data_IF_436311461689
#
_entry.id   IF_436311461689
#
_cell.length_a   1.000
_cell.length_b   1.000
_cell.length_c   1.000
_cell.angle_alpha   90.00
_cell.angle_beta   90.00
_cell.angle_gamma   90.00
#
_symmetry.space_group_name_H-M   'P 1'
#
loop_
_entity.id
_entity.type
_entity.pdbx_description
1 polymer ?
#
# COMPACT_ATOMS: atom_id res chain seq x y z
N UNK A 1 17.60 14.56 -21.65
CA UNK A 1 17.33 13.23 -22.36
C UNK A 1 16.05 12.67 -21.07
N UNK A 2 14.85 13.08 -21.41
CA UNK A 2 13.77 12.96 -21.43
C UNK A 2 13.45 11.02 -20.92
N UNK A 3 13.34 10.73 -19.68
CA UNK A 3 12.33 10.39 -19.02
C UNK A 3 10.89 9.70 -18.65
N UNK A 4 10.54 9.45 -19.86
CA UNK A 4 9.25 9.50 -19.88
C UNK A 4 7.91 9.12 -18.76
N UNK A 5 7.34 9.96 -19.11
CA UNK A 5 5.78 9.51 -17.80
C UNK A 5 5.68 8.22 -17.62
N UNK A 6 6.15 7.06 -16.84
CA UNK A 6 6.03 6.11 -16.46
C UNK A 6 5.05 6.26 -15.56
N UNK A 7 3.85 6.09 -15.23
CA UNK A 7 2.62 6.07 -14.37
C UNK A 7 2.73 4.62 -13.95
N UNK A 8 2.82 4.30 -12.52
CA UNK A 8 3.37 3.35 -12.09
C UNK A 8 1.78 2.86 -11.76
N UNK A 9 1.54 1.67 -12.92
CA UNK A 9 -0.06 1.10 -12.42
C UNK A 9 -0.11 -0.79 -12.33
N UNK A 10 -0.96 -0.96 -11.50
CA UNK A 10 -0.84 -2.23 -11.31
C UNK A 10 -1.53 -3.06 -12.62
N UNK A 11 -1.33 -4.58 -12.47
CA UNK A 11 -2.00 -5.29 -13.63
C UNK A 11 -3.66 -5.03 -13.68
N UNK A 12 -4.51 -4.50 -12.43
CA UNK A 12 -5.18 -4.31 -12.53
C UNK A 12 -6.09 -2.88 -12.99
N UNK A 13 -4.97 -1.52 -13.06
CA UNK A 13 -5.04 -0.27 -13.71
C UNK A 13 -4.97 -0.26 -14.98
N UNK A 14 -3.72 -1.41 -15.43
CA UNK A 14 -3.65 -1.38 -16.72
C UNK A 14 -5.18 -2.09 -17.41
N UNK A 15 -5.63 -2.83 -16.58
CA UNK A 15 -7.25 -3.85 -17.58
C UNK A 15 -7.81 -2.65 -17.51
N UNK A 16 -7.84 -1.75 -16.80
CA UNK A 16 -8.98 -0.79 -16.60
C UNK A 16 -8.67 0.39 -17.51
N UNK A 17 -7.17 0.81 -17.79
CA UNK A 17 -6.75 1.35 -18.86
C UNK A 17 -7.48 1.14 -20.55
N UNK A 18 -6.88 -0.10 -20.53
CA UNK A 18 -7.24 -0.78 -21.94
C UNK A 18 -9.14 -1.07 -22.12
N UNK A 19 -9.77 -0.85 -21.07
CA UNK A 19 -11.32 -0.98 -21.36
C UNK A 19 -11.85 0.13 -21.41
N UNK A 20 -11.39 1.24 -20.62
CA UNK A 20 -11.95 2.28 -20.90
C UNK A 20 -11.61 2.94 -22.38
N UNK A 21 -10.48 2.93 -22.94
CA UNK A 21 -9.74 3.36 -23.83
C UNK A 21 -10.82 3.05 -24.10
N UNK A 22 -10.85 1.63 -25.11
CA UNK A 22 -12.05 1.00 -26.03
C UNK A 22 -13.67 1.76 -26.20
N UNK A 23 -14.00 1.71 -24.38
CA UNK A 23 -15.43 2.57 -24.07
C UNK A 23 -15.09 3.87 -24.94
N UNK A 24 -14.74 4.80 -24.54
CA UNK A 24 -14.26 6.25 -24.91
C UNK A 24 -14.09 6.38 -26.64
N UNK A 25 -13.67 5.11 -27.50
CA UNK A 25 -13.60 5.06 -28.63
C UNK A 25 -14.79 4.45 -29.01
N UNK A 26 -15.33 4.09 -28.50
CA UNK A 26 -16.82 3.91 -29.27
C UNK A 26 -16.51 2.39 -29.63
N UNK A 27 -16.04 1.75 -29.12
CA UNK A 27 -15.44 0.07 -29.86
C UNK A 27 -16.75 -0.73 -28.73
N UNK A 28 -17.11 -0.45 -27.61
CA UNK A 28 -17.58 -1.15 -26.85
C UNK A 28 -18.20 -0.59 -25.84
N UNK A 29 -19.76 -0.66 -25.41
CA UNK A 29 -20.43 0.46 -24.88
C UNK A 29 -20.86 0.18 -23.12
N UNK A 30 -20.86 0.69 -22.65
CA UNK A 30 -20.47 0.87 -21.03
C UNK A 30 -20.68 -0.63 -20.48
N UNK A 31 -22.04 -0.86 -20.51
CA UNK A 31 -23.18 -2.23 -20.36
C UNK A 31 -21.95 -3.46 -19.87
N UNK A 32 -21.14 -3.48 -21.88
CA UNK A 32 -19.99 -4.35 -21.89
C UNK A 32 -18.66 -4.34 -21.24
N UNK A 33 -18.30 -2.97 -21.01
CA UNK A 33 -17.02 -2.23 -20.03
C UNK A 33 -17.71 -2.52 -18.60
N UNK A 34 -18.71 -2.84 -18.06
CA UNK A 34 -19.06 -3.24 -16.99
C UNK A 34 -18.75 -4.61 -16.81
N UNK A 35 -19.42 -4.89 -17.81
CA UNK A 35 -18.89 -6.53 -17.31
C UNK A 35 -17.64 -7.19 -17.02
N UNK A 36 -16.86 -6.74 -18.29
CA UNK A 36 -15.41 -6.56 -18.49
C UNK A 36 -14.58 -6.00 -17.35
N UNK A 37 -15.04 -5.22 -16.85
CA UNK A 37 -14.18 -4.65 -15.47
C UNK A 37 -14.93 -5.51 -14.31
N UNK A 38 -16.26 -6.14 -14.20
CA UNK A 38 -17.08 -6.29 -13.11
C UNK A 38 -17.17 -5.18 -12.11
N UNK A 39 -17.80 -3.83 -12.75
CA UNK A 39 -18.06 -2.83 -12.19
C UNK A 39 -19.07 -2.67 -12.31
N UNK A 40 -20.02 -1.19 -11.31
CA UNK A 40 -21.52 -0.94 -12.50
C UNK A 40 -20.97 -0.36 -13.56
N UNK A 41 -22.22 0.48 -14.18
CA UNK A 41 -21.88 1.13 -14.77
C UNK A 41 -21.74 2.86 -14.56
N UNK A 42 -21.91 2.91 -13.56
CA UNK A 42 -21.81 4.42 -12.95
C UNK A 42 -19.86 4.60 -12.74
N UNK A 43 -20.04 3.09 -11.98
CA UNK A 43 -18.11 3.45 -11.87
C UNK A 43 -17.75 3.67 -12.91
N UNK A 44 -17.97 3.14 -14.44
CA UNK A 44 -17.36 2.94 -15.55
C UNK A 44 -17.36 4.22 -16.21
N UNK A 45 -18.57 5.02 -15.83
CA UNK A 45 -18.45 6.18 -16.44
C UNK A 45 -17.74 7.40 -15.72
N UNK A 46 -17.77 6.68 -14.54
CA UNK A 46 -16.68 7.60 -13.73
C UNK A 46 -15.16 7.92 -13.91
N UNK A 47 -15.16 6.33 -14.28
CA UNK A 47 -13.84 6.67 -14.71
C UNK A 47 -12.97 6.86 -16.17
N UNK A 48 -14.29 6.73 -16.96
CA UNK A 48 -14.39 7.49 -18.16
C UNK A 48 -14.09 9.13 -17.88
N UNK A 49 -14.95 9.70 -17.27
CA UNK A 49 -14.97 10.65 -16.79
C UNK A 49 -13.27 11.46 -16.31
N UNK A 50 -13.07 10.37 -15.40
CA UNK A 50 -11.56 10.66 -15.05
C UNK A 50 -10.31 10.50 -15.69
N UNK A 51 -10.51 9.56 -16.81
CA UNK A 51 -9.37 9.11 -17.92
C UNK A 51 -9.71 10.83 -18.92
N UNK A 52 -10.30 11.25 -19.05
CA UNK A 52 -10.77 12.32 -20.17
C UNK A 52 -9.98 13.85 -19.46
N UNK A 53 -9.87 13.75 -18.14
CA UNK A 53 -9.39 15.27 -16.97
C UNK A 53 -7.79 14.99 -16.83
N UNK A 54 -7.40 13.35 -16.73
CA UNK A 54 -6.41 12.89 -15.84
C UNK A 54 -5.60 11.67 -16.56
N UNK A 55 -5.93 11.52 -18.16
CA UNK A 55 -5.50 10.72 -18.55
C UNK A 55 -5.57 9.49 -17.97
N UNK A 56 -4.40 7.95 -18.30
CA UNK A 56 -4.00 6.91 -17.65
C UNK A 56 -3.66 7.20 -16.03
N UNK A 57 -3.05 8.09 -15.55
CA UNK A 57 -2.87 8.90 -13.93
C UNK A 57 -4.59 8.44 -13.43
N UNK A 58 -5.31 9.43 -13.87
CA UNK A 58 -6.54 9.22 -13.51
C UNK A 58 -7.36 7.78 -13.08
N UNK A 59 -6.82 6.78 -13.75
CA UNK A 59 -6.86 5.41 -13.37
C UNK A 59 -6.10 4.84 -12.58
N UNK A 60 -5.17 4.62 -11.95
CA UNK A 60 -4.57 4.56 -10.85
C UNK A 60 -5.85 4.84 -9.61
N UNK A 61 -5.02 3.82 -8.79
CA UNK A 61 -5.52 3.54 -7.21
C UNK A 61 -4.97 5.27 -6.58
N UNK A 62 -5.93 5.91 -6.22
CA UNK A 62 -5.32 7.70 -5.87
C UNK A 62 -4.87 6.86 -4.11
N UNK A 63 -4.63 6.09 -3.84
CA UNK A 63 -4.25 6.14 -2.17
C UNK A 63 -2.79 5.12 -2.72
N UNK A 64 -2.30 4.83 -3.59
CA UNK A 64 -1.21 4.18 -4.06
C UNK A 64 0.47 5.15 -3.81
N UNK A 65 0.69 5.18 -2.68
CA UNK A 65 2.17 5.31 -2.18
C UNK A 65 1.97 6.57 -1.66
N UNK A 66 0.33 7.12 -0.62
CA UNK A 66 -0.42 7.70 0.46
C UNK A 66 -0.24 6.72 1.34
N UNK A 67 0.60 7.18 2.73
CA UNK A 67 0.54 6.66 4.06
C UNK A 67 -0.60 6.96 4.29
N UNK A 68 -1.10 6.00 5.39
CA UNK A 68 -2.33 5.67 5.98
C UNK A 68 -2.39 6.99 6.79
N UNK A 69 -3.75 7.94 6.94
CA UNK A 69 -3.94 8.61 7.83
C UNK A 69 -4.17 8.12 9.37
N UNK A 70 -4.71 7.08 9.57
CA UNK A 70 -4.19 6.05 10.68
C UNK A 70 -2.71 5.31 11.02
N UNK A 71 -1.85 5.81 9.79
CA UNK A 71 -0.63 5.35 10.22
C UNK A 71 0.29 5.83 11.24
N UNK A 72 1.26 5.28 12.16
CA UNK A 72 2.35 6.24 12.56
C UNK A 72 2.99 7.32 11.42
N UNK A 73 2.78 8.27 12.30
CA UNK A 73 4.14 9.55 11.46
C UNK A 73 5.38 8.61 11.21
N UNK A 74 6.17 9.28 10.00
CA UNK A 74 7.60 9.06 9.88
C UNK A 74 8.64 9.10 11.23
N UNK A 75 8.01 9.83 11.76
CA UNK A 75 9.02 10.30 12.91
C UNK A 75 9.00 9.35 14.10
N UNK A 76 7.27 9.00 14.30
CA UNK A 76 6.74 7.52 15.51
C UNK A 76 7.53 6.66 15.31
N UNK A 77 7.73 6.15 13.61
CA UNK A 77 8.04 5.07 13.26
C UNK A 77 10.33 5.00 13.59
N UNK A 78 10.46 6.41 13.03
CA UNK A 78 11.89 6.42 13.56
C UNK A 78 12.22 6.18 15.23
N UNK A 79 11.44 6.66 15.85
CA UNK A 79 11.30 6.73 17.40
C UNK A 79 11.81 5.29 18.22
N UNK A 80 10.29 4.53 17.39
CA UNK A 80 10.00 3.01 17.46
C UNK A 80 11.17 2.11 17.36
N UNK A 81 11.83 3.05 16.18
CA UNK A 81 13.35 1.90 15.61
C UNK A 81 14.43 1.93 16.98
N UNK A 82 14.13 3.62 17.11
CA UNK A 82 15.82 4.20 17.67
C UNK A 82 15.33 3.35 19.12
N UNK A 83 14.62 3.69 19.68
CA UNK A 83 14.17 2.79 20.99
C UNK A 83 14.08 0.70 20.87
N UNK A 84 14.09 0.64 19.88
CA UNK A 84 14.14 -1.23 19.87
C UNK A 84 15.82 -1.49 19.60
N UNK A 85 16.37 -0.26 19.00
CA UNK A 85 17.55 -0.75 18.73
C UNK A 85 18.92 0.05 19.94
N UNK A 86 18.12 0.23 21.04
CA UNK A 86 19.02 0.87 22.19
C UNK A 86 18.53 -0.04 22.77
N UNK A 87 17.59 -0.49 23.04
CA UNK A 87 16.79 -1.27 24.79
C UNK A 87 16.36 -2.51 24.80
N UNK A 88 15.99 -2.56 23.22
CA UNK A 88 15.32 -4.01 22.86
C UNK A 88 15.94 -5.25 21.69
N UNK A 89 17.01 -4.86 21.52
CA UNK A 89 17.58 -5.38 19.99
C UNK A 89 17.65 -7.10 20.77
N UNK A 90 17.49 -7.60 19.49
CA UNK A 90 16.99 -9.44 20.09
C UNK A 90 15.71 -9.97 20.39
N UNK A 91 15.24 -8.93 21.07
CA UNK A 91 13.51 -9.19 21.17
C UNK A 91 12.63 -9.70 20.27
N UNK A 92 12.17 -10.37 20.07
CA UNK A 92 11.09 -10.23 19.39
C UNK A 92 9.75 -9.33 19.36
N UNK A 93 9.06 -8.89 18.25
CA UNK A 93 8.06 -8.04 18.08
C UNK A 93 6.89 -8.00 19.27
N UNK A 94 6.53 -9.24 19.71
CA UNK A 94 5.27 -8.74 20.61
C UNK A 94 6.27 -8.30 21.87
N UNK A 95 7.40 -9.08 22.35
CA UNK A 95 7.77 -8.68 23.58
C UNK A 95 7.97 -7.38 23.44
N UNK A 96 9.06 -6.89 22.67
CA UNK A 96 9.34 -5.62 22.36
C UNK A 96 8.67 -4.29 22.60
N UNK A 97 7.24 -4.72 21.89
CA UNK A 97 6.04 -3.76 21.54
C UNK A 97 5.02 -3.67 23.40
N UNK A 98 5.10 -5.12 23.91
CA UNK A 98 4.77 -4.72 25.50
C UNK A 98 5.70 -3.83 26.15
N UNK A 99 6.86 -3.89 26.10
CA UNK A 99 8.24 -3.19 26.66
C UNK A 99 8.47 -1.98 26.37
N UNK A 100 7.92 -1.63 25.34
CA UNK A 100 7.73 -0.16 24.94
C UNK A 100 6.58 0.66 24.82
N UNK A 101 5.62 -0.18 25.10
CA UNK A 101 4.08 0.16 25.88
C UNK A 101 4.29 0.81 27.26
N UNK A 102 5.03 -0.31 27.56
CA UNK A 102 5.41 -0.25 29.14
C UNK A 102 6.14 1.01 29.89
N UNK A 103 7.39 0.63 29.47
CA UNK A 103 8.23 2.04 29.42
C UNK A 103 8.69 3.03 28.91
N UNK A 104 8.15 2.84 27.30
CA UNK A 104 8.14 4.06 26.76
C UNK A 104 6.72 4.95 26.80
N UNK A 105 5.86 4.84 26.94
CA UNK A 105 4.29 4.84 26.80
C UNK A 105 3.71 4.92 25.48
N UNK A 106 4.69 4.24 24.22
CA UNK A 106 4.46 4.14 22.91
C UNK A 106 3.36 2.62 22.83
N UNK A 107 1.96 3.36 23.10
CA UNK A 107 1.69 1.80 22.74
C UNK A 107 1.45 1.59 21.29
N UNK A 108 1.82 0.52 21.01
CA UNK A 108 1.94 0.12 19.27
C UNK A 108 1.59 -1.42 19.48
N UNK A 109 0.83 -1.65 18.43
CA UNK A 109 0.48 -3.21 17.95
C UNK A 109 1.61 -4.18 17.84
N UNK A 110 1.62 -4.78 18.20
CA UNK A 110 2.74 -6.19 17.85
C UNK A 110 3.03 -6.52 16.69
N UNK A 111 1.89 -6.14 15.32
CA UNK A 111 1.78 -6.36 14.02
C UNK A 111 2.93 -5.02 13.19
N UNK A 112 2.21 -3.56 14.42
CA UNK A 112 2.79 -2.57 13.54
C UNK A 112 4.10 -2.70 13.72
N UNK A 113 4.83 -2.88 14.99
CA UNK A 113 6.27 -3.27 15.31
C UNK A 113 7.05 -4.04 14.63
N UNK A 114 5.96 -5.41 14.06
CA UNK A 114 6.44 -6.20 13.60
C UNK A 114 6.96 -5.97 12.08
N UNK A 115 6.24 -4.82 11.07
CA UNK A 115 6.03 -4.41 10.18
C UNK A 115 7.05 -3.55 10.05
N UNK A 116 7.55 -2.57 11.11
CA UNK A 116 8.32 -1.29 11.17
C UNK A 116 9.56 -2.05 11.19
N UNK A 117 9.83 -3.28 12.27
CA UNK A 117 11.45 -4.41 12.14
C UNK A 117 11.71 -4.74 10.87
N UNK A 118 10.13 -5.40 10.27
CA UNK A 118 11.03 -6.04 8.82
C UNK A 118 11.25 -5.13 7.46
N UNK A 119 10.61 -4.11 7.75
CA UNK A 119 10.94 -2.96 6.69
C UNK A 119 12.34 -2.06 7.28
N UNK A 120 12.09 -2.24 8.37
CA UNK A 120 14.26 -1.55 8.30
C UNK A 120 14.86 -2.74 8.59
N UNK A 121 14.76 -4.38 8.33
CA UNK A 121 15.58 -5.20 8.53
C UNK A 121 16.09 -5.38 9.84
N UNK A 122 15.57 -5.10 11.06
CA UNK A 122 16.20 -5.26 12.65
C UNK A 122 15.51 -6.15 13.04
N UNK A 123 14.72 -7.15 12.24
CA UNK A 123 14.46 -8.38 12.93
C UNK A 123 13.90 -9.29 11.50
N UNK A 124 14.49 -10.43 11.61
CA UNK A 124 13.89 -11.45 10.00
C UNK A 124 13.27 -12.48 11.06
N UNK A 125 12.72 -13.23 10.14
CA UNK A 125 11.59 -14.53 11.15
C UNK A 125 12.56 -15.46 10.70
N UNK A 126 13.10 -15.51 11.93
CA UNK A 126 14.18 -17.19 12.36
C UNK A 126 12.78 -18.26 11.77
N UNK A 127 13.73 -19.13 11.18
CA UNK A 127 13.03 -20.54 10.80
C UNK A 127 13.20 -21.39 12.41
N UNK A 128 11.91 -21.75 12.79
CA UNK A 128 12.15 -23.02 13.80
C UNK A 128 12.95 -23.90 13.73
N UNK A 129 13.89 -24.04 14.10
CA UNK A 129 14.67 -24.95 14.32
C UNK A 129 13.83 -25.72 14.91
N UNK A 130 13.13 -26.93 14.56
CA UNK A 130 12.36 -28.14 15.70
C UNK A 130 13.63 -29.02 16.23
N UNK A 131 13.69 -28.46 17.56
CA UNK A 131 14.32 -29.20 18.24
C UNK A 131 13.39 -30.58 18.70
N UNK A 132 14.56 -31.74 17.88
CA UNK A 132 13.64 -32.91 17.69
C UNK A 132 14.49 -33.40 19.59
#
# INVERSE_FOLDING_TARGET
MAREDRVPMSQKDFRRLHVIERYLEGQIDQHRAAELLKLSMRQVRRLGKRYQAEGASGLVHRLRGRSSNHGLSPEQRAQAISIYRQRYIGFGPTLAAEKIGEHEGIVLSKETLRTILLQSGDWQKGRKRSIH
#
